data_IF_972175906096
#
_entry.id   IF_972175906096
#
_cell.length_a   1.000
_cell.length_b   1.000
_cell.length_c   1.000
_cell.angle_alpha   90.00
_cell.angle_beta   90.00
_cell.angle_gamma   90.00
#
_symmetry.space_group_name_H-M   'P 1'
#
loop_
_entity.id
_entity.type
_entity.pdbx_description
1 polymer ?
#
# COMPACT_ATOMS: atom_id res chain seq x y z
N UNK A 1 -10.81 -3.81 -12.49
CA UNK A 1 -10.96 -3.81 -11.13
C UNK A 1 -11.57 -5.41 -10.24
N UNK A 2 -11.15 -5.14 -9.00
CA UNK A 2 -10.78 -6.40 -8.41
C UNK A 2 -12.09 -6.08 -6.96
N UNK A 3 -12.26 -5.36 -6.15
CA UNK A 3 -12.71 -5.12 -5.57
C UNK A 3 -13.42 -3.23 -5.16
N UNK A 4 -14.43 -2.89 -4.67
CA UNK A 4 -15.27 -2.09 -3.74
C UNK A 4 -16.05 -2.27 -3.13
N UNK A 5 -15.75 -1.96 -2.02
CA UNK A 5 -16.28 -1.76 -0.66
C UNK A 5 -16.18 -1.01 0.52
N UNK A 6 -16.10 -1.92 1.66
CA UNK A 6 -15.65 -1.57 3.03
C UNK A 6 -15.07 -2.49 3.39
N UNK A 7 -13.39 -2.50 3.96
CA UNK A 7 -12.97 -3.77 4.62
C UNK A 7 -11.82 -3.22 5.43
N UNK A 8 -11.98 -3.68 6.78
CA UNK A 8 -11.63 -3.53 7.88
C UNK A 8 -11.03 -2.16 8.45
N UNK A 9 -9.91 -2.08 8.79
CA UNK A 9 -9.11 -1.00 9.06
C UNK A 9 -9.08 0.11 8.00
N UNK A 10 -9.05 -0.81 6.88
CA UNK A 10 -9.23 0.60 5.62
C UNK A 10 -10.34 1.72 5.31
N UNK A 11 -11.27 1.16 6.17
CA UNK A 11 -12.60 1.63 5.55
C UNK A 11 -13.24 1.49 4.36
N UNK A 12 -13.64 2.27 3.90
CA UNK A 12 -14.00 2.29 2.55
C UNK A 12 -13.04 2.09 1.40
N UNK A 13 -13.23 0.90 0.41
CA UNK A 13 -11.64 0.37 -0.61
C UNK A 13 -12.09 0.66 -1.82
N UNK A 14 -11.21 0.92 -2.77
CA UNK A 14 -11.52 0.47 -4.07
C UNK A 14 -10.26 -0.23 -4.18
N UNK A 15 -10.55 -1.25 -4.97
CA UNK A 15 -9.03 -1.70 -5.66
C UNK A 15 -9.17 -2.62 -7.40
N UNK A 16 -8.03 -1.34 -7.96
CA UNK A 16 -7.99 -1.79 -8.90
C UNK A 16 -6.94 -2.63 -9.67
N UNK A 17 -7.28 -3.79 -10.54
CA UNK A 17 -6.22 -4.07 -11.31
C UNK A 17 -5.85 -3.84 -12.73
N UNK A 18 -4.76 -3.98 -12.84
CA UNK A 18 -4.63 -3.32 -14.72
C UNK A 18 -4.08 -4.57 -15.28
N UNK A 19 -3.79 -5.15 -16.54
CA UNK A 19 -3.95 -6.18 -17.13
C UNK A 19 -2.34 -6.55 -16.99
N UNK A 20 -1.54 -6.29 -16.69
CA UNK A 20 0.19 -6.09 -15.90
C UNK A 20 -0.30 -6.98 -14.37
N UNK A 21 -1.17 -6.88 -13.93
CA UNK A 21 -1.50 -7.74 -12.59
C UNK A 21 -1.07 -6.77 -11.44
N UNK A 22 -1.09 -5.55 -11.55
CA UNK A 22 -0.64 -4.94 -10.89
C UNK A 22 -1.77 -4.04 -9.95
N UNK A 23 -1.87 -4.46 -8.56
CA UNK A 23 -3.51 -3.86 -8.25
C UNK A 23 -2.79 -2.51 -7.66
N UNK A 24 -4.02 -1.66 -7.34
CA UNK A 24 -3.26 -0.11 -6.76
C UNK A 24 -4.87 -0.15 -6.07
N UNK A 25 -4.71 0.37 -4.34
CA UNK A 25 -5.59 0.94 -3.50
C UNK A 25 -5.86 1.93 -3.32
N UNK A 26 -7.01 2.41 -2.97
CA UNK A 26 -7.63 3.50 -2.42
C UNK A 26 -8.55 3.64 -0.96
N UNK A 27 -7.59 3.26 0.18
CA UNK A 27 -8.80 3.66 0.84
C UNK A 27 -8.74 4.98 1.90
N UNK A 28 -9.35 4.55 3.11
CA UNK A 28 -10.08 5.82 3.80
C UNK A 28 -11.25 6.50 2.84
N UNK A 29 -11.83 6.01 1.89
CA UNK A 29 -12.78 6.91 1.24
C UNK A 29 -14.24 7.26 2.07
N UNK A 30 -14.85 8.56 1.80
CA UNK A 30 -15.90 8.99 2.81
C UNK A 30 -17.12 8.31 1.78
N UNK A 31 -16.87 8.10 0.58
CA UNK A 31 -17.85 7.73 -0.36
C UNK A 31 -17.13 7.00 -1.41
N UNK A 32 -17.61 6.05 -1.62
CA UNK A 32 -17.61 5.25 -3.45
C UNK A 32 -18.33 5.43 -4.55
N UNK A 33 -18.05 6.13 -5.77
CA UNK A 33 -19.00 6.28 -6.69
C UNK A 33 -19.59 5.85 -7.22
N UNK A 34 -20.73 6.38 -7.31
CA UNK A 34 -21.99 5.41 -8.52
C UNK A 34 -21.06 4.49 -9.68
N UNK A 35 -21.60 3.34 -9.92
CA UNK A 35 -21.03 2.32 -11.06
C UNK A 35 -19.32 1.93 -10.44
N UNK A 36 -19.05 2.65 -9.64
CA UNK A 36 -17.51 1.72 -9.32
C UNK A 36 -18.13 0.55 -8.35
N UNK A 37 -17.86 -0.82 -9.19
CA UNK A 37 -18.41 -1.58 -8.69
C UNK A 37 -17.05 -3.10 -9.22
N UNK A 38 -17.44 -4.36 -8.96
CA UNK A 38 -16.24 -5.80 -9.36
C UNK A 38 -16.66 -5.88 -10.42
N UNK A 39 -15.85 -5.57 -11.77
CA UNK A 39 -16.31 -6.34 -13.19
C UNK A 39 -16.17 -4.68 -13.88
N UNK A 40 -16.73 -4.02 -13.41
CA UNK A 40 -16.60 -2.53 -14.06
C UNK A 40 -15.44 -1.93 -14.78
N UNK A 41 -15.47 -1.47 -16.26
CA UNK A 41 -14.20 -1.17 -16.78
C UNK A 41 -13.96 0.35 -16.35
N UNK A 42 -12.51 0.64 -16.06
CA UNK A 42 -12.13 2.10 -15.65
C UNK A 42 -10.93 2.16 -16.06
N UNK A 43 -11.23 3.48 -16.82
CA UNK A 43 -10.53 4.29 -17.38
C UNK A 43 -9.74 5.15 -16.35
N UNK A 44 -8.06 5.73 -16.78
CA UNK A 44 -7.28 6.66 -16.12
C UNK A 44 -8.01 7.91 -16.30
N UNK A 45 -8.27 8.72 -14.88
CA UNK A 45 -9.27 10.06 -14.78
C UNK A 45 -10.19 9.70 -14.54
N UNK A 46 -10.94 8.58 -14.27
CA UNK A 46 -12.29 8.29 -13.91
C UNK A 46 -12.68 8.62 -12.27
N UNK A 47 -13.12 9.33 -11.38
CA UNK A 47 -13.36 9.57 -10.69
C UNK A 47 -13.81 8.36 -9.43
N UNK A 48 -13.15 7.45 -8.72
CA UNK A 48 -13.50 6.75 -7.95
C UNK A 48 -14.26 6.57 -6.74
N UNK A 49 -14.31 7.40 -6.26
CA UNK A 49 -14.92 8.22 -4.79
C UNK A 49 -14.43 9.61 -4.03
N UNK A 50 -14.70 9.64 -2.91
CA UNK A 50 -14.31 11.33 -2.38
C UNK A 50 -13.63 10.26 -0.97
N UNK A 51 -12.07 11.23 -0.93
CA UNK A 51 -11.31 11.25 -0.04
C UNK A 51 -12.06 11.38 1.72
N UNK A 52 -11.73 10.33 2.39
CA UNK A 52 -12.26 10.58 3.97
C UNK A 52 -11.60 10.56 5.08
N UNK A 53 -12.17 9.56 6.03
CA UNK A 53 -11.27 9.26 6.99
C UNK A 53 -12.28 8.12 7.95
N UNK A 54 -12.63 7.28 6.83
CA UNK A 54 -13.29 5.92 7.17
C UNK A 54 -12.37 5.05 7.78
N UNK A 55 -12.93 3.68 8.61
CA UNK A 55 -11.36 3.25 9.23
C UNK A 55 -10.97 3.23 10.15
N UNK A 56 -9.88 2.70 10.12
CA UNK A 56 -8.56 3.76 11.38
C UNK A 56 -7.72 4.14 10.45
N UNK A 57 -8.22 5.56 10.39
CA UNK A 57 -7.82 7.09 10.40
C UNK A 57 -7.93 7.96 10.97
N UNK A 58 -6.30 8.67 11.23
CA UNK A 58 -6.32 9.40 12.38
C UNK A 58 -6.98 10.95 11.75
N UNK A 59 -7.42 11.08 10.39
CA UNK A 59 -8.10 12.36 9.97
C UNK A 59 -8.12 12.25 8.25
N UNK A 60 -9.00 12.99 8.10
CA UNK A 60 -9.39 13.00 6.03
C UNK A 60 -7.62 12.94 5.24
N UNK A 61 -7.78 12.15 4.61
CA UNK A 61 -6.78 11.74 4.00
C UNK A 61 -7.02 10.37 3.00
N UNK A 62 -6.08 9.86 2.16
CA UNK A 62 -5.92 8.91 1.29
C UNK A 62 -4.66 8.32 1.35
N UNK A 63 -5.34 7.13 1.11
CA UNK A 63 -4.10 5.87 1.97
C UNK A 63 -4.01 5.03 0.41
N UNK A 64 -2.99 5.37 -0.19
CA UNK A 64 -2.89 4.70 -1.78
C UNK A 64 -1.67 3.64 -1.63
N UNK A 65 -1.86 2.68 -1.96
CA UNK A 65 -1.12 1.23 -2.07
C UNK A 65 -0.89 1.05 -3.70
N UNK A 66 0.39 0.71 -3.82
CA UNK A 66 0.50 -0.05 -5.00
C UNK A 66 0.99 -1.40 -4.73
N UNK A 67 0.79 -2.51 -5.31
CA UNK A 67 0.37 -4.24 -5.10
C UNK A 67 1.32 -4.58 -5.97
N UNK A 68 2.34 -5.66 -6.42
CA UNK A 68 2.44 -6.49 -6.86
C UNK A 68 2.70 -7.96 -6.88
N UNK A 69 2.16 -8.96 -7.35
CA UNK A 69 1.28 -10.55 -6.78
C UNK A 69 1.33 -10.25 -5.11
N UNK A 70 0.12 -9.23 -4.91
CA UNK A 70 -0.20 -9.21 -3.80
C UNK A 70 0.25 -7.90 -2.32
N UNK A 71 1.54 -8.18 -2.41
CA UNK A 71 2.62 -7.72 -1.73
C UNK A 71 2.72 -6.07 -1.86
N UNK A 72 2.50 -5.25 -0.90
CA UNK A 72 2.77 -3.81 -1.00
C UNK A 72 4.24 -3.34 -1.53
N UNK A 73 4.15 -2.38 -2.55
CA UNK A 73 5.39 -1.91 -3.46
C UNK A 73 5.30 -0.58 -2.85
N UNK A 74 6.61 0.37 -3.04
CA UNK A 74 7.20 1.61 -2.46
C UNK A 74 5.81 2.31 -3.72
N UNK A 75 5.18 2.97 -3.92
CA UNK A 75 4.74 3.66 -4.85
C UNK A 75 4.82 4.94 -5.35
N UNK A 76 6.02 5.46 -4.87
CA UNK A 76 6.90 6.66 -5.88
C UNK A 76 7.45 6.19 -6.93
N UNK A 77 7.85 5.00 -7.37
CA UNK A 77 8.45 4.33 -8.54
C UNK A 77 7.06 3.94 -9.85
N UNK A 78 5.95 4.27 -9.28
CA UNK A 78 4.92 3.75 -10.29
C UNK A 78 3.70 5.47 -10.18
N UNK A 79 4.23 6.22 -9.48
CA UNK A 79 3.81 7.45 -9.77
C UNK A 79 4.43 8.63 -10.70
N UNK A 80 5.79 8.00 -10.94
CA UNK A 80 6.85 9.04 -11.66
C UNK A 80 6.55 9.17 -13.16
N UNK A 81 5.84 7.66 -13.50
CA UNK A 81 5.38 7.80 -15.07
C UNK A 81 3.36 8.34 -15.08
N UNK A 82 3.23 9.16 -14.03
CA UNK A 82 1.56 9.79 -14.18
C UNK A 82 1.51 11.03 -14.11
N UNK A 83 2.88 11.55 -13.99
CA UNK A 83 2.89 13.36 -13.87
C UNK A 83 3.58 13.44 -15.62
N UNK A 84 3.88 12.37 -16.78
CA UNK A 84 4.62 12.64 -18.10
C UNK A 84 2.92 13.23 -18.95
N UNK A 85 2.93 14.43 -19.35
CA UNK A 85 2.23 14.46 -20.42
C UNK A 85 1.21 13.52 -21.03
N UNK A 86 0.15 13.83 -21.59
CA UNK A 86 -1.04 12.99 -21.71
C UNK A 86 -0.44 11.69 -23.12
N UNK A 87 0.22 12.60 -24.11
CA UNK A 87 0.89 12.12 -25.01
C UNK A 87 2.57 11.52 -25.23
N UNK A 88 3.07 11.31 -23.81
CA UNK A 88 4.17 10.56 -23.55
C UNK A 88 4.06 8.62 -24.17
N UNK A 89 4.62 8.54 -25.37
CA UNK A 89 4.39 6.72 -25.60
C UNK A 89 4.95 6.61 -24.58
N UNK A 90 4.41 5.12 -24.32
CA UNK A 90 4.24 4.23 -22.93
C UNK A 90 6.00 3.57 -23.45
N UNK A 91 7.16 3.94 -22.61
CA UNK A 91 7.83 3.20 -22.52
C UNK A 91 8.00 2.39 -21.45
N UNK A 92 8.13 1.30 -22.11
CA UNK A 92 8.02 0.17 -20.52
C UNK A 92 8.91 0.44 -19.44
N UNK A 93 8.23 0.91 -18.63
CA UNK A 93 8.95 0.76 -17.10
C UNK A 93 9.62 -0.81 -16.93
N UNK A 94 10.86 -0.78 -17.36
CA UNK A 94 11.68 -1.82 -16.37
C UNK A 94 12.07 -1.54 -15.25
N UNK A 95 11.21 -2.76 -14.44
CA UNK A 95 11.14 -3.55 -12.88
C UNK A 95 12.03 -3.25 -12.61
N UNK A 96 12.89 -2.92 -12.32
CA UNK A 96 14.18 -2.89 -11.31
C UNK A 96 13.86 -3.77 -9.94
N UNK A 97 14.01 -5.14 -9.79
CA UNK A 97 13.96 -5.76 -8.49
C UNK A 97 14.09 -4.88 -7.34
N UNK A 98 13.34 -4.69 -6.50
CA UNK A 98 13.27 -4.25 -5.29
C UNK A 98 14.53 -4.90 -4.70
N UNK A 99 15.95 -4.29 -4.58
CA UNK A 99 16.58 -5.23 -3.58
C UNK A 99 16.38 -4.90 -1.97
N UNK A 100 16.51 -6.22 -1.65
CA UNK A 100 15.85 -6.21 -0.38
C UNK A 100 16.80 -5.06 0.64
N UNK A 101 16.22 -4.38 1.40
CA UNK A 101 16.74 -3.81 2.18
C UNK A 101 17.02 -4.82 3.58
N UNK A 102 18.24 -4.77 3.60
CA UNK A 102 19.41 -6.00 4.94
C UNK A 102 18.27 -5.13 6.46
N UNK A 103 18.27 -5.53 7.27
CA UNK A 103 18.11 -5.15 8.68
C UNK A 103 19.01 -4.19 9.59
N UNK A 104 18.21 -3.06 9.59
CA UNK A 104 19.20 -2.01 10.72
C UNK A 104 19.30 -2.33 11.61
N UNK A 105 20.05 -2.14 12.40
CA UNK A 105 20.48 -2.13 14.11
C UNK A 105 19.64 -1.96 14.82
N UNK A 106 19.43 -2.34 15.99
CA UNK A 106 19.03 -2.50 16.91
C UNK A 106 20.28 -2.11 18.30
N UNK A 107 20.79 -0.70 18.08
CA UNK A 107 21.04 -0.32 19.67
C UNK A 107 19.61 0.29 20.75
N UNK A 108 19.51 0.30 22.00
CA UNK A 108 20.04 -0.43 23.36
C UNK A 108 19.49 0.17 24.48
N UNK A 109 19.77 -0.51 25.97
CA UNK A 109 19.43 0.33 27.05
C UNK A 109 19.89 -0.92 28.22
N UNK A 110 20.92 -0.78 28.70
CA UNK A 110 21.22 -1.41 30.09
C UNK A 110 19.96 -1.67 31.19
N UNK A 111 20.56 -3.20 32.00
CA UNK A 111 20.68 -2.52 33.53
C UNK A 111 21.59 -3.94 34.12
N UNK A 112 22.17 -2.53 35.48
CA UNK A 112 23.09 -3.61 36.32
C UNK A 112 22.96 -4.49 36.80
N UNK A 113 24.19 -5.59 37.00
CA UNK A 113 23.94 -6.38 38.55
C UNK A 113 23.34 -6.83 39.44
N UNK A 114 22.83 -8.59 39.75
CA UNK A 114 23.00 -8.71 41.23
C UNK A 114 23.73 -10.27 41.13
N UNK A 115 24.63 -10.54 42.03
CA UNK A 115 25.21 -11.65 42.16
C UNK A 115 24.36 -12.79 43.17
N UNK A 116 24.34 -13.89 42.66
CA UNK A 116 24.07 -15.38 43.50
C UNK A 116 24.77 -16.51 42.60
N UNK A 117 25.87 -17.47 43.87
CA UNK A 117 26.10 -18.37 42.80
C UNK A 117 25.55 -19.89 43.14
N UNK A 118 25.92 -21.19 42.98
CA UNK A 118 26.07 -22.69 42.72
C UNK A 118 24.64 -23.38 42.04
N UNK A 119 24.70 -24.42 42.41
CA UNK A 119 26.05 -25.77 41.98
C UNK A 119 25.71 -26.61 40.77
N UNK A 120 26.31 -27.44 40.53
CA UNK A 120 26.78 -28.24 39.04
C UNK A 120 26.11 -29.34 39.67
N UNK A 121 25.50 -30.11 38.75
CA UNK A 121 24.55 -31.51 38.13
C UNK A 121 25.47 -32.09 37.77
N UNK A 122 25.73 -33.22 38.68
CA UNK A 122 26.45 -34.42 37.97
C UNK A 122 27.73 -34.34 38.05
#
# INVERSE_FOLDING_TARGET
MVYAGRHSDYGNVVDLRSREGILTRYAHLSAISAGIRPGAAISAGKQLGAVGATGNASGPHLHFEVRIRNKPVNPMQYLAFASAPRNAAHEPVEIAEARDPSPAHHHGAARSRAMYPRPPLR
#
